data_IF_559488403565
#
_entry.id   IF_559488403565
#
_cell.length_a   1.000
_cell.length_b   1.000
_cell.length_c   1.000
_cell.angle_alpha   90.00
_cell.angle_beta   90.00
_cell.angle_gamma   90.00
#
_symmetry.space_group_name_H-M   'P 1'
#
loop_
_entity.id
_entity.type
_entity.pdbx_description
1 polymer ?
#
# COMPACT_ATOMS: atom_id res chain seq x y z
N UNK A 1 -0.32 28.55 -0.91
CA UNK A 1 -2.03 27.61 -1.22
C UNK A 1 -1.71 26.96 -0.19
N UNK A 2 -2.37 26.24 1.02
CA UNK A 2 -2.34 25.08 1.84
C UNK A 2 -2.84 24.24 0.84
N UNK A 3 -2.45 22.70 1.07
CA UNK A 3 -3.31 21.63 0.60
C UNK A 3 -4.56 21.34 1.43
N UNK A 4 -5.67 21.26 0.63
CA UNK A 4 -7.01 20.89 1.57
C UNK A 4 -6.81 19.58 2.30
N UNK A 5 -5.73 18.62 1.96
CA UNK A 5 -5.31 17.35 2.84
C UNK A 5 -3.81 17.94 3.53
N UNK A 6 -3.71 17.60 4.66
CA UNK A 6 -2.50 17.76 5.27
C UNK A 6 -1.68 16.24 4.97
N UNK A 7 -0.28 16.33 4.13
CA UNK A 7 0.45 15.46 3.49
C UNK A 7 1.36 14.88 4.43
N UNK A 8 1.32 15.06 6.04
CA UNK A 8 1.80 14.49 7.02
C UNK A 8 0.42 13.00 7.53
N UNK A 9 1.46 11.74 7.34
CA UNK A 9 0.39 10.66 8.20
C UNK A 9 0.95 10.03 9.51
N UNK A 10 -0.13 10.15 10.47
CA UNK A 10 0.49 10.02 11.64
C UNK A 10 -0.14 8.57 12.25
N UNK A 11 0.96 8.05 12.49
CA UNK A 11 0.47 6.38 12.98
C UNK A 11 0.13 6.41 14.75
N UNK A 12 -1.43 5.42 14.71
CA UNK A 12 -1.93 5.87 15.74
C UNK A 12 -1.48 4.64 16.42
N UNK A 13 -1.59 4.33 17.39
CA UNK A 13 -1.43 2.70 18.40
C UNK A 13 -2.63 2.77 19.24
N UNK A 14 -3.56 1.93 18.99
CA UNK A 14 -4.24 1.30 19.71
C UNK A 14 -4.14 0.34 21.06
N UNK A 15 -4.81 -0.23 21.67
CA UNK A 15 -4.81 -1.39 22.42
C UNK A 15 -4.09 -3.00 21.90
N UNK A 16 -4.85 -3.08 20.59
CA UNK A 16 -4.54 -4.24 20.02
C UNK A 16 -3.89 -4.29 18.29
N UNK A 17 -4.21 -2.84 17.94
CA UNK A 17 -3.82 -2.39 16.18
C UNK A 17 -3.11 -1.24 16.04
N UNK A 18 -3.06 -0.46 14.71
CA UNK A 18 -2.55 0.42 14.65
C UNK A 18 -3.48 1.09 13.44
N UNK A 19 -3.53 2.54 13.52
CA UNK A 19 -4.95 3.26 12.07
C UNK A 19 -3.34 3.99 11.77
N UNK A 20 -3.65 4.58 10.86
CA UNK A 20 -3.24 5.91 10.00
C UNK A 20 -4.14 6.97 9.96
N UNK A 21 -4.22 8.03 10.63
CA UNK A 21 -4.48 9.11 10.74
C UNK A 21 -4.15 10.78 9.43
N UNK A 22 -4.93 10.72 9.04
CA UNK A 22 -5.25 11.77 8.05
C UNK A 22 -6.06 12.77 8.39
N UNK A 23 -5.48 14.21 8.04
CA UNK A 23 -6.12 15.53 8.29
C UNK A 23 -6.97 16.27 6.60
N UNK A 24 -8.26 16.33 6.92
CA UNK A 24 -8.29 17.54 5.69
C UNK A 24 -9.25 18.87 6.16
N UNK A 25 -8.67 19.56 6.32
CA UNK A 25 -8.19 21.40 6.53
C UNK A 25 -9.41 21.84 5.84
N UNK A 26 -9.63 21.71 4.84
CA UNK A 26 -10.87 22.36 3.94
C UNK A 26 -11.65 21.52 2.89
N UNK A 27 -12.76 21.96 2.67
CA UNK A 27 -13.07 21.29 1.49
C UNK A 27 -12.42 22.07 0.03
N UNK A 28 -12.36 21.07 -1.24
CA UNK A 28 -11.53 21.27 -2.23
C UNK A 28 -13.06 20.86 -3.66
N UNK A 29 -11.89 20.97 -4.82
CA UNK A 29 -12.95 20.75 -5.75
C UNK A 29 -12.60 18.85 -5.57
N UNK A 30 -13.69 17.88 -6.13
CA UNK A 30 -13.75 16.55 -5.82
C UNK A 30 -12.73 15.86 -6.24
N UNK A 31 -12.40 16.21 -7.35
CA UNK A 31 -11.07 15.26 -7.92
C UNK A 31 -9.70 16.02 -7.58
N UNK A 32 -9.35 17.31 -7.19
CA UNK A 32 -8.52 17.46 -6.45
C UNK A 32 -8.03 16.97 -4.90
N UNK A 33 -9.64 16.66 -4.64
CA UNK A 33 -9.70 15.77 -2.91
C UNK A 33 -8.85 14.32 -3.48
N UNK A 34 -9.72 14.04 -4.64
CA UNK A 34 -9.26 12.36 -4.76
C UNK A 34 -8.01 12.17 -4.87
N UNK A 35 -7.03 12.74 -5.47
CA UNK A 35 -5.68 12.77 -6.68
C UNK A 35 -5.29 13.32 -5.06
N UNK A 36 -5.29 13.79 -4.30
CA UNK A 36 -4.35 14.09 -3.22
C UNK A 36 -4.68 13.06 -2.20
N UNK A 37 -5.88 12.43 -1.60
CA UNK A 37 -5.98 11.18 -0.75
C UNK A 37 -4.86 10.04 -1.41
N UNK A 38 -5.63 9.81 -2.84
CA UNK A 38 -5.17 8.47 -3.57
C UNK A 38 -3.57 8.56 -3.93
N UNK A 39 -2.82 9.63 -3.88
CA UNK A 39 -1.32 9.90 -3.68
C UNK A 39 -1.21 9.88 -2.23
N UNK A 40 -1.60 10.48 -1.27
CA UNK A 40 -1.17 10.16 0.16
C UNK A 40 -1.46 8.24 0.60
N UNK A 41 -2.27 8.05 0.13
CA UNK A 41 -2.57 6.89 0.42
C UNK A 41 -1.61 5.65 -0.21
N UNK A 42 -1.41 6.34 -1.38
CA UNK A 42 -0.32 5.25 -2.41
C UNK A 42 1.02 5.64 -1.67
N UNK A 43 1.93 6.85 -1.39
CA UNK A 43 2.92 6.71 -0.38
C UNK A 43 2.79 6.14 1.22
N UNK A 44 1.62 6.29 1.87
CA UNK A 44 1.58 5.41 3.24
C UNK A 44 2.16 3.85 2.60
N UNK A 45 1.25 3.40 1.62
CA UNK A 45 1.62 1.88 1.63
C UNK A 45 2.63 1.66 1.40
N UNK A 46 3.33 2.46 0.35
CA UNK A 46 5.00 2.06 -0.42
C UNK A 46 5.36 2.10 0.99
N UNK A 47 5.43 3.84 1.73
CA UNK A 47 6.46 3.29 3.20
C UNK A 47 6.42 2.39 3.96
N UNK A 48 5.45 1.67 4.10
CA UNK A 48 4.83 0.43 5.15
C UNK A 48 5.47 -0.89 4.19
N UNK A 49 5.28 -0.63 2.83
CA UNK A 49 5.32 -2.02 2.00
C UNK A 49 6.75 -2.42 1.63
N UNK A 50 7.61 -1.22 1.31
CA UNK A 50 9.14 -1.72 1.11
C UNK A 50 9.40 -1.17 2.20
N UNK A 51 9.47 -1.95 3.67
CA UNK A 51 10.27 -2.05 4.95
C UNK A 51 11.27 -3.04 4.20
N UNK A 52 12.42 -2.97 5.04
CA UNK A 52 13.36 -3.65 5.12
C UNK A 52 12.73 -5.24 5.66
N UNK A 53 13.39 -6.68 5.66
CA UNK A 53 12.91 -7.99 6.48
C UNK A 53 13.31 -7.72 8.18
N UNK A 54 13.97 -6.63 8.52
CA UNK A 54 14.27 -6.20 9.84
C UNK A 54 13.62 -6.04 10.55
N UNK A 55 12.95 -4.57 9.77
CA UNK A 55 12.05 -3.43 10.33
C UNK A 55 10.69 -4.50 10.29
N UNK A 56 10.06 -4.89 9.50
CA UNK A 56 9.26 -5.72 8.88
C UNK A 56 8.66 -7.13 10.25
N UNK A 57 9.56 -7.07 11.17
CA UNK A 57 9.37 -8.14 12.50
C UNK A 57 8.68 -7.05 13.23
N UNK A 58 8.29 -5.66 13.06
CA UNK A 58 7.53 -5.35 13.91
C UNK A 58 5.73 -5.75 13.71
N UNK A 59 5.44 -6.01 14.48
CA UNK A 59 3.77 -6.31 14.61
C UNK A 59 3.06 -4.98 14.42
N UNK A 60 2.98 -4.48 13.49
CA UNK A 60 2.73 -3.18 13.02
C UNK A 60 1.25 -3.02 12.81
N UNK A 61 0.81 -4.50 12.79
CA UNK A 61 -1.14 -4.82 12.59
C UNK A 61 -1.96 -3.59 12.16
N UNK A 62 -2.04 -2.42 10.80
CA UNK A 62 -2.60 -1.41 10.51
C UNK A 62 -4.02 -2.32 10.72
N UNK A 63 -5.06 -1.74 10.82
CA UNK A 63 -6.19 -1.91 10.37
C UNK A 63 -7.00 -0.72 9.91
N UNK A 64 -6.74 0.04 9.78
CA UNK A 64 -7.79 1.31 9.41
C UNK A 64 -7.24 2.38 9.00
N UNK A 65 -7.72 3.19 7.58
CA UNK A 65 -6.88 4.64 7.75
C UNK A 65 -8.09 5.64 8.39
N UNK A 66 -8.12 6.50 9.21
CA UNK A 66 -8.62 7.77 9.57
C UNK A 66 -8.81 8.66 8.82
N UNK A 67 -9.57 9.82 8.60
CA UNK A 67 -9.64 10.98 8.03
C UNK A 67 -10.35 12.00 8.70
N UNK A 68 -9.87 12.53 9.59
CA UNK A 68 -10.59 13.62 10.06
C UNK A 68 -10.29 15.40 9.51
N UNK A 69 -11.75 15.62 9.29
CA UNK A 69 -11.86 16.60 8.47
C UNK A 69 -12.26 17.73 9.34
N UNK A 70 -11.93 18.76 9.11
CA UNK A 70 -12.11 20.25 9.64
C UNK A 70 -13.31 20.75 9.46
N UNK A 71 -13.15 21.02 8.11
CA UNK A 71 -14.10 21.81 7.23
C UNK A 71 -15.70 20.98 6.44
N UNK A 72 -16.93 21.55 5.84
CA UNK A 72 -17.85 20.63 5.89
C UNK A 72 -17.71 20.25 4.30
N UNK A 73 -17.74 19.10 4.13
CA UNK A 73 -17.92 18.67 2.85
C UNK A 73 -18.69 18.74 1.71
N UNK A 74 -18.91 19.07 1.11
CA UNK A 74 -19.09 19.15 -0.11
C UNK A 74 -20.61 17.55 -0.52
N UNK A 75 -21.27 17.30 -1.15
CA UNK A 75 -21.53 16.02 -1.64
C UNK A 75 -20.96 15.09 -2.56
N UNK A 76 -20.37 16.22 -3.95
CA UNK A 76 -19.40 15.26 -4.87
C UNK A 76 -17.90 14.63 -3.70
N UNK A 77 -17.41 15.55 -2.68
CA UNK A 77 -15.87 15.21 -2.29
C UNK A 77 -16.57 13.99 -1.09
N UNK A 78 -17.97 13.72 -0.63
CA UNK A 78 -18.31 12.84 0.22
C UNK A 78 -18.21 11.49 -0.74
N UNK A 79 -18.86 11.85 -2.08
CA UNK A 79 -19.15 10.30 -3.02
C UNK A 79 -17.83 9.54 -2.99
N UNK A 80 -16.96 11.24 -3.41
CA UNK A 80 -15.34 10.33 -3.72
C UNK A 80 -14.50 9.66 -2.16
N UNK A 81 -14.93 9.85 -1.12
CA UNK A 81 -14.95 9.28 0.05
C UNK A 81 -15.08 7.70 -0.17
N UNK A 82 -16.58 7.53 -0.20
CA UNK A 82 -17.22 6.51 0.00
C UNK A 82 -16.31 5.56 -1.20
N UNK A 83 -16.19 5.95 -2.55
CA UNK A 83 -15.46 5.38 -3.89
C UNK A 83 -14.00 4.86 -3.18
N UNK A 84 -13.46 5.46 -2.42
CA UNK A 84 -12.23 5.58 -1.47
C UNK A 84 -12.06 4.26 -0.44
N UNK A 85 -13.29 4.08 -0.48
CA UNK A 85 -13.81 3.02 0.82
C UNK A 85 -13.78 4.08 2.39
N UNK A 86 -14.01 5.02 2.37
CA UNK A 86 -14.11 5.73 3.83
C UNK A 86 -15.95 5.71 3.83
N UNK A 87 -15.98 4.99 5.18
CA UNK A 87 -17.39 5.03 5.62
C UNK A 87 -17.64 6.34 6.81
N UNK A 88 -18.60 7.04 6.89
CA UNK A 88 -18.42 8.37 7.66
C UNK A 88 -18.62 7.28 9.13
N UNK A 89 -18.09 8.06 10.31
CA UNK A 89 -18.16 7.19 11.68
C UNK A 89 -18.01 8.40 13.29
N UNK A 90 -18.09 8.04 13.86
CA UNK A 90 -18.45 8.95 14.92
C UNK A 90 -16.97 9.48 15.68
N UNK A 91 -17.01 10.85 16.19
CA UNK A 91 -16.10 11.23 16.57
C UNK A 91 -16.27 10.97 18.40
N UNK A 92 -15.84 11.05 19.30
CA UNK A 92 -15.81 10.17 20.51
C UNK A 92 -14.45 10.80 21.31
N UNK A 93 -14.44 12.57 21.73
CA UNK A 93 -13.60 12.61 22.17
C UNK A 93 -12.14 12.32 22.80
N UNK A 94 -12.88 11.78 24.07
CA UNK A 94 -11.97 10.71 25.07
C UNK A 94 -11.11 10.17 23.94
N UNK A 95 -11.08 9.16 23.34
CA UNK A 95 -10.83 8.29 21.65
C UNK A 95 -9.50 9.09 21.04
N UNK A 96 -9.79 10.43 21.07
CA UNK A 96 -9.21 10.87 19.82
C UNK A 96 -8.55 12.09 20.21
N UNK A 97 -8.05 12.66 21.86
CA UNK A 97 -7.42 13.37 22.48
C UNK A 97 -6.08 13.36 22.04
N UNK A 98 -5.53 12.63 22.22
CA UNK A 98 -4.08 12.31 21.73
C UNK A 98 -4.00 12.73 20.23
N UNK A 99 -4.77 12.11 19.30
CA UNK A 99 -4.74 12.43 17.38
C UNK A 99 -4.68 13.95 17.69
N UNK A 100 -5.98 14.44 18.21
CA UNK A 100 -5.94 16.04 18.01
C UNK A 100 -4.80 16.77 18.28
N UNK A 101 -4.22 16.56 19.53
CA UNK A 101 -2.85 16.84 20.32
C UNK A 101 -1.88 17.11 19.33
N UNK A 102 -1.99 16.00 18.69
CA UNK A 102 -0.64 15.80 17.50
C UNK A 102 -0.94 16.73 16.34
N UNK A 103 -2.67 16.73 15.85
CA UNK A 103 -3.07 17.55 14.84
C UNK A 103 -2.94 18.94 14.66
N UNK A 104 -2.94 19.60 16.28
CA UNK A 104 -3.17 21.25 16.33
C UNK A 104 -1.47 21.50 16.44
N UNK A 105 -0.48 20.73 16.85
CA UNK A 105 1.14 20.29 16.82
C UNK A 105 1.24 20.93 15.19
N UNK A 106 0.83 19.95 14.12
CA UNK A 106 0.65 20.03 12.84
C UNK A 106 0.45 21.29 12.40
N UNK A 107 -0.78 21.71 12.38
CA UNK A 107 -1.25 22.86 11.94
C UNK A 107 -0.86 24.18 12.33
N UNK A 108 -0.42 24.50 13.52
CA UNK A 108 0.44 25.72 14.49
C UNK A 108 1.82 25.75 13.69
N UNK A 109 2.15 24.71 13.30
CA UNK A 109 3.48 24.94 12.46
C UNK A 109 3.66 24.98 10.70
N UNK A 110 2.41 25.10 10.51
CA UNK A 110 1.78 25.67 9.00
C UNK A 110 1.28 26.26 9.16
N UNK A 111 0.76 27.46 10.38
CA UNK A 111 0.45 28.63 10.50
C UNK A 111 -1.28 28.80 10.63
N UNK A 112 -1.55 27.22 10.75
CA UNK A 112 -3.28 26.97 10.59
C UNK A 112 -3.46 27.21 11.89
N UNK A 113 -4.98 27.19 12.43
CA UNK A 113 -5.56 26.93 13.68
C UNK A 113 -6.75 26.46 13.06
N UNK A 114 -7.14 24.86 13.06
CA UNK A 114 -7.93 23.99 12.74
C UNK A 114 -9.10 24.22 14.08
N UNK A 115 -10.66 24.29 14.15
CA UNK A 115 -11.12 23.81 15.19
C UNK A 115 -10.74 22.99 16.02
N UNK A 116 -10.62 23.24 17.54
CA UNK A 116 -11.20 22.13 18.52
C UNK A 116 -11.17 20.86 17.96
N UNK A 117 -12.05 20.65 17.64
CA UNK A 117 -13.06 19.15 16.74
C UNK A 117 -13.25 18.85 15.46
N UNK A 118 -13.06 18.03 14.67
CA UNK A 118 -13.48 17.71 13.48
C UNK A 118 -14.97 17.58 13.14
N UNK A 119 -15.23 18.18 12.09
CA UNK A 119 -16.72 18.67 11.67
C UNK A 119 -17.30 16.89 11.47
N UNK A 120 -16.07 16.18 10.98
CA UNK A 120 -16.98 14.55 10.55
C UNK A 120 -15.49 13.91 10.66
N UNK A 121 -15.97 12.67 10.66
CA UNK A 121 -14.71 11.75 11.38
C UNK A 121 -14.92 10.45 9.94
N UNK A 122 -13.98 9.84 8.98
CA UNK A 122 -14.13 9.12 8.22
C UNK A 122 -13.52 8.31 8.53
N UNK A 123 -13.39 6.99 8.35
CA UNK A 123 -13.27 5.55 8.50
C UNK A 123 -12.78 4.66 7.31
N UNK A 124 -11.48 4.24 6.79
CA UNK A 124 -11.43 3.44 5.39
C UNK A 124 -10.77 1.75 6.24
N UNK A 125 -11.45 0.71 6.27
CA UNK A 125 -11.53 -0.39 7.10
C UNK A 125 -10.27 -0.93 5.72
N UNK A 126 -9.06 -1.82 6.26
CA UNK A 126 -8.05 -2.22 5.44
C UNK A 126 -8.53 -3.84 5.72
N UNK A 127 -9.05 -4.44 4.38
CA UNK A 127 -9.48 -5.66 4.31
C UNK A 127 -8.12 -6.58 4.30
N UNK A 128 -8.55 -8.05 5.06
CA UNK A 128 -7.63 -9.05 5.06
C UNK A 128 -7.87 -10.13 4.34
N UNK A 129 -7.20 -11.16 3.87
CA UNK A 129 -7.33 -12.42 4.05
C UNK A 129 -7.93 -13.16 5.24
N UNK A 130 -9.01 -14.21 4.55
CA UNK A 130 -10.40 -14.60 5.40
C UNK A 130 -8.86 -15.28 6.80
N UNK A 131 -9.59 -15.46 7.81
CA UNK A 131 -8.91 -16.23 8.99
C UNK A 131 -8.16 -17.18 8.66
N UNK A 132 -8.26 -17.83 7.75
CA UNK A 132 -7.84 -19.40 7.61
C UNK A 132 -6.89 -19.17 6.56
N UNK A 133 -7.03 -18.08 5.62
CA UNK A 133 -5.38 -17.70 4.76
C UNK A 133 -4.63 -17.15 5.38
N UNK A 134 -4.94 -15.75 5.98
CA UNK A 134 -4.49 -14.99 6.57
C UNK A 134 -3.42 -15.60 7.69
N UNK A 135 -3.51 -16.51 8.41
CA UNK A 135 -2.51 -16.97 9.45
C UNK A 135 -1.57 -17.62 8.56
N UNK A 136 -2.02 -18.30 7.00
CA UNK A 136 -0.74 -19.14 6.48
C UNK A 136 0.19 -18.02 6.30
N UNK A 137 -0.52 -16.67 5.39
CA UNK A 137 0.41 -15.73 5.13
C UNK A 137 1.25 -15.30 5.71
N UNK A 138 0.78 -14.83 7.52
CA UNK A 138 1.72 -14.22 8.40
C UNK A 138 2.66 -15.68 8.57
N UNK A 139 2.38 -16.67 8.31
CA UNK A 139 3.57 -17.70 8.53
C UNK A 139 4.62 -17.63 7.26
N UNK A 140 3.93 -17.05 6.44
CA UNK A 140 5.16 -16.88 4.90
C UNK A 140 5.96 -15.96 4.88
N UNK A 141 5.09 -14.74 5.39
CA UNK A 141 6.11 -13.74 5.88
C UNK A 141 7.20 -13.94 6.83
N UNK A 142 6.77 -14.38 7.81
CA UNK A 142 8.16 -14.67 8.89
C UNK A 142 8.76 -15.49 8.13
N UNK A 143 8.70 -16.40 8.01
CA UNK A 143 9.68 -17.44 7.16
C UNK A 143 10.52 -16.72 5.64
N UNK A 144 9.68 -16.05 5.36
CA UNK A 144 10.37 -14.36 4.36
C UNK A 144 11.38 -13.82 5.13
N UNK A 145 10.71 -13.20 6.19
CA UNK A 145 12.14 -12.47 7.03
C UNK A 145 13.49 -12.91 7.76
N UNK A 146 12.97 -14.57 8.14
CA UNK A 146 14.11 -15.01 8.50
C UNK A 146 14.79 -15.35 7.36
N UNK A 147 14.59 -15.97 6.06
CA UNK A 147 15.70 -16.11 4.86
C UNK A 147 16.36 -14.71 4.48
N UNK A 148 15.48 -13.77 4.54
CA UNK A 148 16.01 -12.43 3.50
C UNK A 148 16.49 -11.19 4.71
N UNK A 149 16.61 -11.57 6.12
CA UNK A 149 17.39 -10.73 6.44
C UNK A 149 18.51 -10.19 5.90
N UNK A 150 18.50 -8.98 6.55
CA UNK A 150 19.43 -8.16 5.77
C UNK A 150 19.95 -7.75 4.64
N UNK A 151 18.66 -8.78 3.56
CA UNK A 151 18.36 -8.10 2.14
C UNK A 151 17.84 -7.23 1.65
N UNK A 152 17.76 -6.30 0.86
CA UNK A 152 16.92 -5.72 0.15
C UNK A 152 16.41 -5.72 -1.68
N UNK A 153 15.55 -5.32 -1.74
CA UNK A 153 14.93 -5.83 -3.03
C UNK A 153 15.89 -5.58 -4.33
N UNK A 154 15.68 -6.13 -5.11
CA UNK A 154 16.90 -5.69 -6.23
C UNK A 154 18.51 -6.16 -5.73
N UNK A 155 18.76 -6.83 -4.92
CA UNK A 155 19.87 -7.30 -4.63
C UNK A 155 20.69 -8.62 -5.20
N UNK A 156 19.23 -9.69 -5.22
CA UNK A 156 19.05 -10.89 -5.48
C UNK A 156 17.68 -10.75 -6.52
N UNK A 157 17.82 -10.45 -7.72
CA UNK A 157 16.69 -10.60 -8.98
C UNK A 157 16.11 -11.83 -9.02
N UNK A 158 14.98 -12.09 -8.53
CA UNK A 158 14.23 -13.41 -8.73
C UNK A 158 14.04 -14.37 -7.59
N UNK A 159 15.01 -13.66 -6.46
CA UNK A 159 14.98 -14.27 -5.26
C UNK A 159 14.01 -14.49 -4.31
N UNK A 160 13.33 -13.44 -3.78
CA UNK A 160 12.25 -13.14 -3.02
C UNK A 160 10.95 -13.88 -3.70
N UNK A 161 10.62 -13.62 -5.30
CA UNK A 161 9.42 -14.17 -5.63
C UNK A 161 9.72 -15.77 -5.50
N UNK A 162 10.64 -16.55 -6.09
CA UNK A 162 11.11 -17.79 -5.97
C UNK A 162 10.86 -18.72 -4.39
N UNK A 163 11.57 -17.36 -3.14
CA UNK A 163 11.26 -17.90 -1.98
C UNK A 163 9.83 -18.18 -1.46
N UNK A 164 8.64 -16.93 -2.28
CA UNK A 164 7.59 -17.20 -1.94
C UNK A 164 6.82 -18.04 -2.34
N UNK A 165 7.36 -18.28 -3.73
CA UNK A 165 6.99 -19.65 -4.64
C UNK A 165 6.53 -20.98 -3.63
N UNK A 166 8.04 -21.22 -3.31
CA UNK A 166 8.07 -22.35 -2.40
C UNK A 166 7.77 -22.42 -1.21
N UNK A 167 7.25 -21.44 -0.45
CA UNK A 167 6.51 -21.34 0.80
C UNK A 167 4.91 -21.57 0.24
N UNK A 168 4.58 -20.49 -0.41
CA UNK A 168 3.29 -21.25 -1.21
C UNK A 168 2.63 -22.69 -1.24
N UNK A 169 3.86 -23.47 -2.26
CA UNK A 169 3.88 -24.62 -2.40
C UNK A 169 3.94 -25.22 -0.96
N UNK A 170 4.39 -24.97 -0.03
CA UNK A 170 4.61 -25.67 0.94
C UNK A 170 3.28 -25.28 2.48
N UNK A 171 2.51 -24.15 2.03
CA UNK A 171 1.49 -24.19 2.77
C UNK A 171 0.11 -23.80 2.04
N UNK A 172 0.22 -24.11 0.74
CA UNK A 172 -1.30 -24.14 0.23
C UNK A 172 -0.94 -24.82 -0.87
N UNK A 173 -0.17 -25.89 -0.91
CA UNK A 173 -0.44 -26.95 -2.15
C UNK A 173 -0.06 -26.54 -3.95
N UNK A 174 0.01 -25.34 -3.75
CA UNK A 174 0.05 -24.73 -4.63
C UNK A 174 1.45 -24.32 -6.02
N UNK A 175 1.85 -24.52 -7.07
CA UNK A 175 2.42 -24.43 -8.08
C UNK A 175 2.28 -22.96 -8.50
N UNK A 176 3.34 -22.27 -7.98
CA UNK A 176 3.35 -21.32 -8.66
C UNK A 176 4.71 -20.99 -9.74
N UNK A 177 4.55 -21.00 -11.17
CA UNK A 177 5.40 -20.85 -12.29
C UNK A 177 5.69 -19.00 -12.30
N UNK A 178 6.53 -18.86 -12.90
CA UNK A 178 6.79 -17.61 -13.75
C UNK A 178 5.77 -16.96 -14.81
N UNK A 179 4.47 -17.22 -14.86
CA UNK A 179 3.89 -17.01 -15.79
C UNK A 179 2.41 -16.50 -15.55
N UNK A 180 1.94 -16.02 -16.23
CA UNK A 180 0.23 -15.16 -16.36
C UNK A 180 -0.55 -16.19 -15.26
N UNK A 181 -0.32 -17.62 -15.45
CA UNK A 181 -1.24 -18.76 -14.11
C UNK A 181 -0.46 -18.51 -12.95
N UNK A 182 0.51 -18.31 -12.90
CA UNK A 182 1.25 -17.68 -11.29
C UNK A 182 0.65 -17.24 -10.69
N UNK A 183 0.75 -15.35 -11.70
CA UNK A 183 0.28 -13.94 -11.24
C UNK A 183 -1.40 -14.31 -10.71
N UNK A 184 -1.74 -14.93 -11.54
CA UNK A 184 -3.04 -15.31 -11.10
C UNK A 184 -3.73 -16.37 -9.61
N UNK A 185 -2.52 -16.89 -9.55
CA UNK A 185 -2.50 -17.35 -8.11
C UNK A 185 -2.06 -17.08 -7.32
N UNK A 186 -1.07 -15.87 -7.37
CA UNK A 186 -1.01 -15.25 -6.23
C UNK A 186 -2.56 -14.18 -6.04
N UNK A 187 -2.85 -13.48 -7.14
CA UNK A 187 -4.25 -12.87 -6.75
C UNK A 187 -4.86 -13.60 -6.06
N UNK A 188 -5.39 -15.17 -6.26
CA UNK A 188 -6.32 -15.27 -5.44
C UNK A 188 -6.37 -15.63 -4.21
N UNK A 189 -4.89 -15.78 -3.45
CA UNK A 189 -4.52 -15.35 -2.03
C UNK A 189 -4.38 -14.52 -1.11
N UNK A 190 -3.91 -12.92 -2.22
CA UNK A 190 -3.02 -11.99 -1.84
C UNK A 190 -4.58 -10.94 -1.84
N UNK A 191 -4.76 -10.91 -2.64
CA UNK A 191 -5.91 -9.75 -3.29
C UNK A 191 -7.69 -10.17 -2.97
N UNK A 192 -8.53 -9.53 -2.85
CA UNK A 192 -9.65 -9.59 -2.06
C UNK A 192 -10.38 -9.01 -3.02
N UNK A 193 -11.37 -9.57 -3.72
CA UNK A 193 -12.33 -8.70 -4.56
C UNK A 193 -13.01 -8.35 -3.90
N UNK A 194 -13.17 -7.50 -2.57
CA UNK A 194 -14.49 -6.77 -2.26
C UNK A 194 -13.86 -5.09 -2.99
N UNK A 195 -14.79 -4.62 -3.64
CA UNK A 195 -14.80 -3.19 -4.11
C UNK A 195 -14.69 -2.21 -3.07
N UNK A 196 -14.46 -0.88 -3.68
CA UNK A 196 -14.38 0.04 -2.93
C UNK A 196 -13.42 0.18 -1.46
N UNK A 197 -12.43 -0.69 -1.20
CA UNK A 197 -11.62 -1.41 -0.33
C UNK A 197 -10.39 -0.97 -0.40
N UNK A 198 -9.44 -0.61 1.02
CA UNK A 198 -8.04 -0.88 0.87
C UNK A 198 -7.67 -1.84 1.66
N UNK A 199 -6.61 -2.48 1.04
CA UNK A 199 -6.16 -4.57 0.73
C UNK A 199 -4.59 -4.47 1.69
N UNK A 200 -4.94 -5.28 2.21
CA UNK A 200 -3.16 -4.98 3.21
C UNK A 200 -2.74 -6.47 2.66
N UNK A 201 -1.80 -6.15 2.47
CA UNK A 201 -0.74 -7.24 1.50
C UNK A 201 0.64 -7.28 2.78
N UNK A 202 1.11 -8.45 3.54
CA UNK A 202 2.53 -8.71 4.05
C UNK A 202 3.84 -7.77 2.94
N UNK A 203 4.53 -6.91 3.76
CA UNK A 203 6.09 -6.25 3.10
C UNK A 203 6.39 -6.64 2.02
N UNK A 204 7.19 -8.56 2.85
CA UNK A 204 7.87 -9.22 2.37
C UNK A 204 6.84 -9.74 1.10
N UNK A 205 5.58 -10.19 1.47
CA UNK A 205 4.96 -10.41 -0.11
C UNK A 205 4.20 -9.56 -1.20
N UNK A 206 4.42 -8.68 -0.54
CA UNK A 206 4.45 -7.17 -1.90
C UNK A 206 5.88 -7.16 -2.12
N UNK A 207 6.64 -7.35 -1.55
CA UNK A 207 8.38 -7.40 -2.68
C UNK A 207 8.67 -8.67 -3.29
N UNK A 208 8.15 -9.47 -2.85
CA UNK A 208 8.28 -10.95 -3.79
C UNK A 208 6.82 -10.72 -4.66
N UNK A 209 5.98 -10.17 -4.71
CA UNK A 209 5.29 -9.75 -5.90
C UNK A 209 5.74 -9.19 -6.91
N UNK A 210 6.39 -8.13 -6.25
CA UNK A 210 6.90 -7.11 -7.43
C UNK A 210 8.03 -7.82 -8.41
N UNK A 211 8.75 -8.54 -7.39
CA UNK A 211 10.07 -9.68 -7.67
C UNK A 211 9.57 -10.50 -8.89
N UNK A 212 8.51 -11.31 -8.70
CA UNK A 212 7.73 -12.03 -9.51
C UNK A 212 7.60 -11.47 -10.96
N UNK A 213 6.73 -10.23 -10.51
CA UNK A 213 6.21 -9.50 -12.26
C UNK A 213 7.64 -9.34 -13.07
N UNK A 214 8.57 -8.84 -12.28
CA UNK A 214 9.90 -8.94 -13.06
C UNK A 214 10.77 -9.92 -13.74
N UNK A 215 10.34 -11.16 -13.32
CA UNK A 215 10.57 -12.58 -13.22
C UNK A 215 9.64 -13.03 -14.69
N UNK A 216 8.42 -12.71 -14.60
CA UNK A 216 7.57 -13.07 -15.59
C UNK A 216 7.80 -11.67 -16.95
N UNK A 217 8.44 -10.98 -17.00
CA UNK A 217 8.32 -10.30 -17.65
C UNK A 217 9.91 -10.42 -18.71
N UNK A 218 10.85 -11.03 -17.73
CA UNK A 218 11.71 -11.51 -18.32
C UNK A 218 11.67 -13.12 -19.26
N UNK A 219 10.92 -13.79 -18.50
CA UNK A 219 10.51 -14.86 -19.26
C UNK A 219 9.42 -15.18 -19.95
N UNK A 220 8.59 -14.28 -20.04
CA UNK A 220 7.38 -14.64 -20.99
C UNK A 220 7.47 -13.72 -22.39
N UNK A 221 8.29 -12.24 -21.99
CA UNK A 221 8.16 -11.10 -22.94
C UNK A 221 9.75 -11.05 -23.34
N UNK A 222 10.11 -11.97 -22.69
CA UNK A 222 11.95 -11.75 -23.49
C UNK A 222 12.56 -10.12 -22.84
N UNK A 223 11.94 -9.59 -21.94
CA UNK A 223 12.26 -7.92 -22.00
C UNK A 223 13.65 -8.22 -20.85
N UNK A 224 14.45 -7.46 -20.96
CA UNK A 224 16.04 -7.16 -20.10
C UNK A 224 15.51 -6.63 -19.11
N UNK A 225 14.66 -7.19 -17.92
CA UNK A 225 14.62 -6.27 -16.90
C UNK A 225 15.45 -6.28 -15.96
N UNK A 226 15.45 -4.99 -15.16
CA UNK A 226 17.05 -4.94 -14.36
C UNK A 226 16.31 -4.03 -12.87
N UNK A 227 16.30 -4.63 -12.07
CA UNK A 227 16.03 -4.28 -10.69
C UNK A 227 17.00 -3.21 -9.84
N UNK A 228 16.24 -2.25 -9.53
CA UNK A 228 16.95 -0.85 -8.72
C UNK A 228 16.94 -1.29 -7.53
N UNK A 229 18.45 -1.06 -6.96
CA UNK A 229 18.30 -1.53 -5.33
C UNK A 229 17.08 -0.65 -4.77
N UNK A 230 16.79 -1.08 -3.33
CA UNK A 230 15.82 -0.34 -2.40
C UNK A 230 16.96 -0.24 -1.14
N UNK A 231 17.92 0.25 -1.26
CA UNK A 231 18.48 0.90 0.16
C UNK A 231 17.96 2.01 0.67
N UNK A 232 17.87 1.59 2.22
CA UNK A 232 17.29 2.66 2.95
C UNK A 232 18.01 4.39 3.10
N UNK A 233 17.58 4.94 3.31
CA UNK A 233 18.24 6.20 3.20
C UNK A 233 19.05 6.05 4.84
N UNK A 234 19.61 7.49 5.07
CA UNK A 234 19.75 7.75 6.63
C UNK A 234 18.75 7.94 7.59
N UNK A 235 17.48 8.15 6.95
CA UNK A 235 16.44 8.37 7.53
C UNK A 235 15.90 6.74 7.83
N UNK A 236 16.15 5.98 7.19
CA UNK A 236 15.78 4.67 7.31
C UNK A 236 14.28 4.12 6.33
N UNK A 237 14.38 5.22 5.09
CA UNK A 237 13.43 4.84 4.22
C UNK A 237 13.80 4.23 3.04
N UNK A 238 13.23 3.38 2.72
CA UNK A 238 13.65 2.54 1.39
C UNK A 238 13.25 2.74 0.27
N UNK A 239 13.46 3.20 -1.29
CA UNK A 239 12.90 3.32 -2.08
C UNK A 239 11.94 2.61 -2.81
N UNK A 240 10.69 2.40 -3.52
CA UNK A 240 10.01 1.52 -3.95
C UNK A 240 10.71 0.82 -4.95
N UNK A 241 10.41 -0.43 -4.99
CA UNK A 241 10.66 -1.17 -5.86
C UNK A 241 10.18 -0.52 -6.89
N UNK A 242 11.39 -0.72 -8.25
CA UNK A 242 11.36 -0.14 -9.45
C UNK A 242 11.98 -0.89 -10.78
N UNK A 243 12.09 -1.47 -11.69
CA UNK A 243 12.42 -1.76 -12.39
C UNK A 243 13.14 -0.70 -13.68
N UNK A 244 14.29 -1.17 -14.57
CA UNK A 244 14.58 -0.40 -15.66
C UNK A 244 14.71 -1.36 -16.89
N UNK A 245 13.73 -1.06 -17.84
CA UNK A 245 14.13 -2.10 -19.24
C UNK A 245 14.91 -1.11 -20.08
N UNK A 246 15.31 -2.05 -20.95
CA UNK A 246 15.70 -1.03 -22.32
C UNK A 246 14.14 -0.10 -23.29
N UNK A 247 14.96 0.70 -23.81
CA UNK A 247 13.88 1.39 -24.35
C UNK A 247 14.21 1.46 -26.21
N UNK A 248 13.26 1.54 -26.77
CA UNK A 248 12.94 0.78 -28.30
C UNK A 248 13.76 2.22 -28.80
N UNK A 249 13.53 3.23 -28.71
CA UNK A 249 14.50 4.59 -29.01
C UNK A 249 15.92 4.81 -28.29
N UNK A 250 17.17 4.08 -27.66
CA UNK A 250 18.10 3.61 -27.01
C UNK A 250 17.98 4.50 -25.50
N UNK A 251 18.74 3.60 -24.59
CA UNK A 251 18.37 4.17 -23.01
C UNK A 251 17.36 3.61 -22.25
N UNK A 252 16.99 3.62 -21.20
CA UNK A 252 16.28 2.81 -20.15
C UNK A 252 15.00 3.73 -19.94
N UNK A 253 13.75 2.94 -19.76
CA UNK A 253 12.68 3.35 -19.21
C UNK A 253 12.39 2.70 -17.66
N UNK A 254 11.78 3.27 -16.73
CA UNK A 254 11.44 2.91 -15.46
C UNK A 254 10.13 2.42 -15.15
N UNK A 255 10.16 1.07 -14.51
CA UNK A 255 8.63 0.72 -14.44
C UNK A 255 8.68 1.34 -13.05
N UNK A 256 7.57 1.65 -12.65
CA UNK A 256 7.39 1.87 -11.32
C UNK A 256 6.54 1.01 -10.56
N UNK A 257 7.34 0.06 -10.39
CA UNK A 257 6.27 -1.61 -10.07
C UNK A 257 5.76 -1.92 -8.75
N UNK A 258 6.20 -1.24 -7.55
CA UNK A 258 5.54 -0.98 -6.29
C UNK A 258 4.30 -0.09 -6.38
N UNK A 259 4.86 0.90 -7.19
CA UNK A 259 3.31 2.09 -7.17
C UNK A 259 2.42 1.23 -8.16
N UNK A 260 2.96 0.45 -9.00
CA UNK A 260 1.67 -0.94 -10.41
C UNK A 260 0.94 -1.49 -9.38
N UNK A 261 1.70 -1.93 -8.05
CA UNK A 261 1.24 -2.76 -7.45
C UNK A 261 0.46 -2.77 -6.63
N UNK A 262 0.67 -1.19 -6.02
CA UNK A 262 -0.08 -0.64 -4.88
C UNK A 262 -1.51 -0.23 -5.22
N UNK A 263 -1.61 0.70 -6.22
CA UNK A 263 -2.45 0.49 -7.40
C UNK A 263 -3.60 -0.44 -7.34
N UNK A 264 -3.01 -1.70 -8.30
CA UNK A 264 -3.92 -2.85 -8.59
C UNK A 264 -3.97 -3.78 -7.44
N UNK A 265 -3.25 -3.73 -6.33
CA UNK A 265 -3.86 -5.06 -5.31
C UNK A 265 -3.79 -4.49 -3.92
N UNK A 266 -4.06 -2.63 -3.48
CA UNK A 266 -4.35 -2.44 -2.24
C UNK A 266 -4.93 -1.54 -2.25
N UNK A 267 -5.17 -0.45 -3.44
CA UNK A 267 -5.75 0.67 -3.43
C UNK A 267 -7.05 0.37 -3.87
N UNK A 268 -7.98 1.15 -3.03
CA UNK A 268 -9.79 1.06 -3.79
C UNK A 268 -9.89 0.47 -4.86
N UNK A 269 -10.57 -0.43 -5.54
CA UNK A 269 -10.83 -0.49 -6.56
C UNK A 269 -12.59 -0.16 -7.11
N UNK A 270 -13.18 -0.38 -8.24
CA UNK A 270 -14.37 -0.69 -8.39
C UNK A 270 -15.03 -1.82 -8.91
N UNK A 271 -15.80 -2.34 -9.23
CA UNK A 271 -16.52 -3.85 -8.82
C UNK A 271 -15.81 -4.67 -10.15
N UNK A 272 -15.81 -3.70 -11.43
CA UNK A 272 -15.23 -4.24 -12.35
C UNK A 272 -13.73 -4.12 -12.48
N UNK A 273 -12.92 -4.74 -12.12
CA UNK A 273 -11.17 -4.56 -12.55
C UNK A 273 -10.45 -5.38 -13.20
N UNK A 274 -9.47 -4.73 -14.30
CA UNK A 274 -8.77 -6.68 -14.75
C UNK A 274 -7.99 -6.85 -13.96
N UNK A 275 -8.22 -8.48 -14.07
CA UNK A 275 -6.98 -9.00 -13.25
C UNK A 275 -5.38 -8.69 -13.16
N UNK A 276 -4.87 -9.06 -12.57
CA UNK A 276 -3.34 -8.80 -12.57
C UNK A 276 -2.82 -9.37 -13.52
N UNK A 277 -3.00 -10.43 -14.58
CA UNK A 277 -2.21 -10.89 -15.91
C UNK A 277 -2.92 -10.44 -16.89
N UNK A 278 -4.20 -9.55 -16.68
CA UNK A 278 -4.17 -8.71 -17.59
C UNK A 278 -3.83 -6.90 -17.16
N UNK A 279 -3.64 -6.69 -16.34
CA UNK A 279 -2.61 -5.40 -16.30
C UNK A 279 -1.31 -5.43 -16.70
N UNK A 280 -0.62 -6.39 -16.69
CA UNK A 280 0.27 -6.66 -16.99
C UNK A 280 1.06 -6.68 -18.32
N UNK A 281 -0.13 -6.34 -18.67
CA UNK A 281 0.26 -5.86 -20.72
C UNK A 281 0.63 -4.75 -20.65
N UNK A 282 -0.52 -3.77 -19.33
CA UNK A 282 0.19 -2.34 -19.57
C UNK A 282 1.66 -2.06 -19.27
N UNK A 283 2.38 -2.50 -19.06
CA UNK A 283 4.03 -2.64 -18.95
C UNK A 283 4.76 -2.93 -19.62
N UNK A 284 4.02 -3.32 -21.01
CA UNK A 284 4.92 -4.25 -22.21
C UNK A 284 5.02 -3.48 -23.10
#
# INVERSE_FOLDING_TARGET
MIQSIHPRVLEVELEHHREWALACWSDTDSDALRDQLVRLLELTFLAEYSQQPSIALGERNFKAVQLLVFDELSQPSREVLAELGFDETQYVPDQYEERMAAWREEAEAEGVHPPESPVAVFKADIERPNASISDKIEQIQRQMIDQLDGEVFGETPGGPSKLMATYFRQHFNTTITPDRKGLHSFELFLIQEKAHTLRWMPPLLFQGLCDFVGVLLQAEYNLNVQWALSTPDDSGFAPPPVFRVPASGGGYEHIPIGKLIIEWCVLPQPEETPTLAQRIEEVV
#
